data_IF_102629212863
#
_entry.id   IF_102629212863
#
_cell.length_a   1.000
_cell.length_b   1.000
_cell.length_c   1.000
_cell.angle_alpha   90.00
_cell.angle_beta   90.00
_cell.angle_gamma   90.00
#
_symmetry.space_group_name_H-M   'P 1'
#
loop_
_entity.id
_entity.type
_entity.pdbx_description
1 polymer ?
#
# COMPACT_ATOMS: atom_id res chain seq x y z
N UNK A 1 6.56 -11.98 -5.60
CA UNK A 1 5.68 -11.23 -6.18
C UNK A 1 4.93 -10.00 -5.39
N UNK A 2 4.99 -9.33 -5.30
CA UNK A 2 4.38 -8.19 -4.08
C UNK A 2 3.15 -8.52 -4.26
N UNK A 3 2.05 -7.86 -3.43
CA UNK A 3 0.49 -8.12 -3.39
C UNK A 3 0.40 -6.96 -3.23
N UNK A 4 -0.62 -6.98 -4.39
CA UNK A 4 -1.71 -5.54 -4.97
C UNK A 4 -2.96 -5.90 -4.72
N UNK A 5 -3.64 -4.65 -4.91
CA UNK A 5 -5.22 -4.35 -4.77
C UNK A 5 -5.58 -4.92 -5.76
N UNK A 6 -6.67 -6.05 -6.60
CA UNK A 6 -7.09 -6.57 -7.95
C UNK A 6 -8.08 -5.89 -8.19
N UNK A 7 -7.97 -4.27 -9.08
CA UNK A 7 -8.87 -3.79 -9.09
C UNK A 7 -9.65 -3.92 -10.81
N UNK A 8 -10.90 -4.09 -10.70
CA UNK A 8 -11.87 -5.15 -12.10
C UNK A 8 -11.96 -3.23 -12.97
N UNK A 9 -11.14 -2.94 -14.25
CA UNK A 9 -11.45 -1.75 -15.12
C UNK A 9 -12.00 -2.25 -15.94
N UNK A 10 -12.41 -3.52 -16.12
CA UNK A 10 -13.67 -3.80 -17.21
C UNK A 10 -14.85 -3.38 -17.16
N UNK A 11 -15.45 -3.10 -15.19
CA UNK A 11 -16.73 -2.32 -14.62
C UNK A 11 -16.52 -1.65 -13.74
N UNK A 12 -16.46 -0.02 -14.32
CA UNK A 12 -15.49 1.13 -14.26
C UNK A 12 -17.24 1.77 -13.21
N UNK A 13 -17.62 2.54 -12.12
CA UNK A 13 -16.82 2.64 -11.17
C UNK A 13 -16.58 1.49 -10.34
N UNK A 14 -15.16 0.68 -10.00
CA UNK A 14 -14.92 -0.94 -9.21
C UNK A 14 -15.31 -0.22 -7.91
N UNK A 15 -16.00 -0.89 -7.13
CA UNK A 15 -16.20 -0.49 -5.44
C UNK A 15 -16.32 -1.77 -4.66
N UNK A 16 -15.25 -2.15 -4.14
CA UNK A 16 -15.02 -3.12 -2.91
C UNK A 16 -14.00 -2.69 -1.79
N UNK A 17 -14.71 -3.72 -0.86
CA UNK A 17 -14.36 -4.07 0.70
C UNK A 17 -12.68 -4.71 0.71
N UNK A 18 -12.01 -4.01 1.56
CA UNK A 18 -10.54 -4.81 1.65
C UNK A 18 -10.40 -4.89 2.72
N UNK A 19 -9.57 -5.72 3.81
CA UNK A 19 -8.95 -5.66 4.59
C UNK A 19 -7.58 -5.52 5.00
N UNK A 20 -7.30 -3.94 5.15
CA UNK A 20 -5.88 -3.29 5.30
C UNK A 20 -5.61 -3.29 6.40
N UNK A 21 -4.25 -3.90 7.01
CA UNK A 21 -3.87 -3.51 8.35
C UNK A 21 -4.84 -3.89 9.62
N UNK A 22 -5.90 -5.02 9.19
CA UNK A 22 -6.70 -5.38 10.34
C UNK A 22 -7.46 -4.63 10.54
N UNK A 23 -7.91 -3.41 9.48
CA UNK A 23 -9.36 -2.42 9.15
C UNK A 23 -9.55 -3.13 7.99
N UNK A 24 -11.17 -2.79 8.18
CA UNK A 24 -11.60 -2.94 6.48
C UNK A 24 -12.23 -1.08 5.64
N UNK A 25 -11.85 -1.10 4.65
CA UNK A 25 -11.51 -0.08 4.07
C UNK A 25 -12.64 -0.16 2.80
N UNK A 26 -13.37 0.62 2.16
CA UNK A 26 -14.12 0.58 0.86
C UNK A 26 -13.23 1.60 0.10
N UNK A 27 -12.41 0.78 -0.58
CA UNK A 27 -12.33 1.35 -2.02
C UNK A 27 -13.14 1.87 -2.79
N UNK A 28 -12.99 3.30 -4.20
CA UNK A 28 -13.64 3.39 -5.26
C UNK A 28 -12.77 3.48 -6.12
N UNK A 29 -12.56 2.97 -7.44
CA UNK A 29 -11.82 3.12 -8.36
C UNK A 29 -12.67 3.70 -9.64
N UNK A 30 -11.95 5.63 -10.09
CA UNK A 30 -13.09 5.74 -11.09
C UNK A 30 -11.77 5.93 -12.69
N UNK A 31 -12.17 5.96 -13.10
CA UNK A 31 -11.62 6.64 -14.54
C UNK A 31 -11.87 7.92 -15.44
N UNK A 32 -10.94 8.83 -15.93
CA UNK A 32 -11.09 9.94 -15.96
C UNK A 32 -10.81 9.63 -17.43
N UNK A 33 -11.64 10.01 -18.34
CA UNK A 33 -11.29 9.68 -20.10
C UNK A 33 -10.46 10.89 -20.33
N UNK A 34 -11.01 12.11 -20.26
CA UNK A 34 -10.52 13.50 -20.44
C UNK A 34 -8.89 13.41 -20.29
N UNK A 35 -8.60 12.70 -18.93
CA UNK A 35 -6.79 13.23 -18.98
C UNK A 35 -6.40 11.80 -18.91
N UNK A 36 -7.13 11.35 -19.19
CA UNK A 36 -6.50 9.23 -19.20
C UNK A 36 -5.70 8.73 -17.85
N UNK A 37 -6.07 9.22 -17.07
CA UNK A 37 -5.60 8.48 -15.49
C UNK A 37 -6.83 7.71 -14.69
N UNK A 38 -6.63 6.82 -13.81
CA UNK A 38 -7.77 6.40 -12.82
C UNK A 38 -7.50 7.52 -11.53
N UNK A 39 -8.56 7.16 -10.87
CA UNK A 39 -8.56 8.01 -9.36
C UNK A 39 -9.24 7.38 -8.38
N UNK A 40 -8.71 6.79 -7.04
CA UNK A 40 -9.05 6.19 -5.66
C UNK A 40 -9.73 7.04 -4.86
N UNK A 41 -10.62 6.40 -4.04
CA UNK A 41 -11.63 7.25 -3.49
C UNK A 41 -11.74 5.89 -1.93
N UNK A 42 -11.46 6.64 -0.90
CA UNK A 42 -10.97 5.53 0.34
C UNK A 42 -12.20 6.28 1.03
N UNK A 43 -13.38 4.87 1.75
CA UNK A 43 -14.25 5.01 2.65
C UNK A 43 -13.76 4.26 3.88
N UNK A 44 -13.93 5.12 4.80
CA UNK A 44 -13.95 3.89 6.05
C UNK A 44 -15.57 4.32 6.97
N UNK A 45 -16.19 3.10 7.68
CA UNK A 45 -17.11 2.86 8.45
C UNK A 45 -18.30 4.29 7.82
N UNK A 46 -18.66 4.18 6.59
CA UNK A 46 -19.48 5.62 6.07
C UNK A 46 -19.03 6.93 6.00
N UNK A 47 -17.74 6.98 6.24
CA UNK A 47 -16.65 8.47 6.00
C UNK A 47 -15.93 8.42 4.60
N UNK A 48 -16.14 9.47 4.17
CA UNK A 48 -14.97 9.36 3.28
C UNK A 48 -13.44 9.89 3.68
N UNK A 49 -12.53 9.24 3.83
CA UNK A 49 -11.34 9.73 4.06
C UNK A 49 -10.35 9.76 2.77
N UNK A 50 -10.61 9.63 1.84
CA UNK A 50 -9.69 10.59 0.37
C UNK A 50 -10.66 10.35 -0.53
N UNK A 51 -10.56 11.46 -1.51
CA UNK A 51 -11.68 11.50 -2.12
C UNK A 51 -11.17 12.07 -3.93
N UNK A 52 -10.92 11.36 -4.81
CA UNK A 52 -10.99 11.21 -5.85
C UNK A 52 -9.17 11.43 -6.38
N UNK A 53 -8.05 10.80 -5.08
CA UNK A 53 -6.91 10.91 -5.30
C UNK A 53 -6.43 10.22 -7.13
N UNK A 54 -5.69 11.42 -7.51
CA UNK A 54 -5.45 10.50 -9.42
C UNK A 54 -4.25 9.79 -8.78
N UNK A 55 -4.00 8.20 -9.09
CA UNK A 55 -3.37 7.51 -9.23
C UNK A 55 -2.01 7.28 -10.35
N UNK A 56 -1.15 8.13 -9.74
CA UNK A 56 0.36 8.54 -10.37
C UNK A 56 1.32 7.11 -10.28
N UNK A 57 1.88 7.08 -11.62
CA UNK A 57 3.20 6.04 -11.16
C UNK A 57 4.04 6.23 -11.07
N UNK A 58 4.41 5.18 -9.91
CA UNK A 58 5.77 5.44 -8.88
C UNK A 58 5.31 6.50 -7.64
N UNK A 59 3.96 6.70 -7.57
CA UNK A 59 3.90 7.53 -6.40
C UNK A 59 2.77 6.90 -5.46
N UNK A 60 3.12 6.82 -3.99
CA UNK A 60 2.03 6.53 -2.65
C UNK A 60 1.25 7.14 -2.96
N UNK A 61 -0.09 6.50 -3.16
CA UNK A 61 -1.62 6.65 -2.59
C UNK A 61 -1.34 7.47 -1.18
N UNK A 62 -2.40 8.89 -0.96
CA UNK A 62 -2.67 9.50 0.10
C UNK A 62 -1.25 10.17 0.51
N UNK A 63 0.08 9.91 0.37
CA UNK A 63 1.25 10.51 0.78
C UNK A 63 1.29 11.68 1.25
N UNK A 64 0.94 12.70 0.83
CA UNK A 64 0.59 13.70 1.38
C UNK A 64 -0.73 13.93 2.08
N UNK A 65 -1.94 13.35 2.74
CA UNK A 65 -2.73 13.56 3.33
C UNK A 65 -2.48 13.10 4.45
N UNK A 66 -2.57 14.28 5.93
CA UNK A 66 -2.14 13.66 7.49
C UNK A 66 -3.84 13.76 7.87
N UNK A 67 -4.04 12.08 7.59
CA UNK A 67 -5.56 11.52 8.56
C UNK A 67 -5.03 10.57 9.03
N UNK A 68 -5.04 10.30 10.17
CA UNK A 68 -4.50 9.40 10.75
C UNK A 68 -5.54 7.71 10.65
N UNK A 69 -6.59 7.79 9.92
CA UNK A 69 -7.55 7.02 9.82
C UNK A 69 -7.00 6.17 8.55
N UNK A 70 -6.28 6.79 7.36
CA UNK A 70 -6.02 6.00 6.30
C UNK A 70 -5.39 4.95 6.69
N UNK A 71 -5.21 4.38 5.93
CA UNK A 71 -4.36 2.75 6.37
C UNK A 71 -3.08 3.00 6.51
N UNK A 72 -2.71 2.39 7.53
CA UNK A 72 -0.94 2.12 7.90
C UNK A 72 -0.45 1.63 7.10
N UNK A 73 -0.55 1.32 6.24
CA UNK A 73 0.12 0.54 5.05
C UNK A 73 0.53 1.24 3.58
N UNK A 74 1.76 1.21 3.19
CA UNK A 74 2.45 2.04 1.90
C UNK A 74 1.42 1.27 1.06
N UNK A 75 0.55 2.27 -0.13
CA UNK A 75 0.35 1.72 -1.38
C UNK A 75 0.67 2.65 -2.34
N UNK A 76 1.11 1.79 -3.26
CA UNK A 76 2.12 2.30 -4.25
C UNK A 76 1.76 2.20 -5.89
N UNK A 77 1.32 3.49 -6.72
CA UNK A 77 1.34 2.94 -7.84
C UNK A 77 2.40 2.50 -8.46
N UNK A 78 2.58 1.30 -9.16
CA UNK A 78 3.93 1.35 -10.06
C UNK A 78 3.59 -0.07 -10.73
N UNK A 79 5.02 0.18 -11.61
CA UNK A 79 4.81 -1.52 -12.68
C UNK A 79 5.77 -2.20 -12.06
N UNK A 80 5.72 -3.15 -11.71
CA UNK A 80 7.11 -4.14 -12.06
C UNK A 80 8.23 -4.09 -12.53
N UNK A 81 7.92 -4.11 -13.51
CA UNK A 81 9.18 -3.91 -15.06
C UNK A 81 9.84 -2.96 -15.45
N UNK A 82 9.20 -2.07 -14.90
CA UNK A 82 9.37 -0.21 -14.80
C UNK A 82 9.90 0.42 -16.27
N UNK A 83 8.37 -0.51 -17.25
CA UNK A 83 8.43 -0.12 -18.28
C UNK A 83 7.43 1.15 -19.14
N UNK A 84 6.59 0.88 -17.90
CA UNK A 84 5.40 1.90 -18.23
C UNK A 84 5.69 3.66 -17.83
N UNK A 85 4.75 4.22 -18.79
CA UNK A 85 5.46 5.90 -18.86
C UNK A 85 4.16 6.54 -17.85
N UNK A 86 3.07 5.69 -17.82
CA UNK A 86 1.85 6.50 -16.64
C UNK A 86 1.11 5.71 -16.17
N UNK A 87 0.02 6.34 -15.39
CA UNK A 87 -0.75 4.63 -15.02
C UNK A 87 -2.65 5.02 -16.03
N UNK A 88 -2.44 4.83 -17.03
CA UNK A 88 -3.13 5.54 -17.78
C UNK A 88 -3.95 4.03 -18.31
N UNK A 89 -4.59 3.97 -19.26
CA UNK A 89 -5.69 2.78 -19.35
C UNK A 89 -4.99 1.78 -19.74
N UNK A 90 -4.14 1.85 -20.75
CA UNK A 90 -2.65 0.91 -21.86
C UNK A 90 -2.20 0.33 -20.52
N UNK A 91 -2.11 0.65 -19.81
CA UNK A 91 -1.19 0.39 -18.57
C UNK A 91 -1.79 -0.19 -17.13
N UNK A 92 -2.63 0.67 -16.58
CA UNK A 92 -3.31 0.28 -15.71
C UNK A 92 -4.43 -1.21 -15.53
N UNK A 93 -4.24 -1.73 -14.60
CA UNK A 93 -5.06 -3.28 -14.40
C UNK A 93 -3.77 -4.39 -14.99
N UNK A 94 -2.73 -3.94 -16.04
CA UNK A 94 -2.40 -5.09 -16.72
C UNK A 94 -1.00 -4.86 -16.34
N UNK A 95 0.14 -4.20 -16.69
CA UNK A 95 1.36 -3.61 -15.96
C UNK A 95 1.99 -2.82 -15.08
N UNK A 96 0.52 -2.05 -14.82
CA UNK A 96 0.22 -1.22 -13.31
C UNK A 96 -0.49 -1.33 -12.56
N UNK A 97 0.31 -1.78 -11.60
CA UNK A 97 -0.98 -1.84 -10.33
C UNK A 97 -0.69 -1.29 -9.00
N UNK A 98 -1.79 -1.51 -8.04
CA UNK A 98 -1.42 -0.38 -6.88
C UNK A 98 -0.87 -1.59 -5.99
N UNK A 99 0.07 -1.67 -5.71
CA UNK A 99 0.96 -2.84 -4.62
C UNK A 99 1.05 -2.22 -3.47
N UNK A 100 0.64 -3.00 -2.46
CA UNK A 100 0.67 -2.98 -1.43
C UNK A 100 2.27 -3.27 -0.75
N UNK A 101 2.84 -2.46 -0.43
CA UNK A 101 4.59 -2.49 -0.04
C UNK A 101 4.33 -2.39 1.68
N UNK A 102 4.60 -4.29 1.98
CA UNK A 102 4.49 -4.97 3.48
C UNK A 102 6.76 -4.32 2.94
N UNK A 103 7.08 -3.39 2.89
CA UNK A 103 8.41 -2.91 3.43
C UNK A 103 8.50 -2.45 5.06
N UNK A 104 8.40 -3.76 6.15
CA UNK A 104 8.40 -2.83 6.97
C UNK A 104 9.75 -1.97 6.91
N UNK A 105 9.30 -0.63 7.38
CA UNK A 105 10.55 0.10 7.86
C UNK A 105 11.30 0.21 8.95
N UNK A 106 11.27 -0.99 9.87
CA UNK A 106 11.90 -1.80 10.59
C UNK A 106 12.65 -2.87 10.16
N UNK A 107 12.11 -3.63 9.43
CA UNK A 107 12.73 -4.86 8.75
C UNK A 107 13.12 -5.78 9.41
N UNK A 108 12.29 -6.84 9.68
CA UNK A 108 12.10 -7.95 10.20
C UNK A 108 12.22 -9.14 9.68
N UNK A 109 12.81 -8.68 8.25
CA UNK A 109 12.82 -9.41 7.18
C UNK A 109 14.12 -8.80 6.23
N UNK A 110 14.74 -8.83 7.30
CA UNK A 110 16.37 -8.38 7.05
C UNK A 110 16.92 -10.20 6.95
N UNK A 111 16.83 -10.55 6.02
CA UNK A 111 17.59 -11.94 5.82
C UNK A 111 18.89 -12.19 5.98
N UNK A 112 20.15 -10.92 5.89
CA UNK A 112 21.37 -10.31 6.07
C UNK A 112 21.44 -10.69 8.07
N UNK A 113 22.00 -11.47 8.34
CA UNK A 113 22.32 -11.24 9.66
C UNK A 113 23.62 -10.66 9.75
N UNK A 114 24.08 -9.78 8.97
CA UNK A 114 25.30 -8.82 9.31
C UNK A 114 24.72 -7.59 9.12
N UNK A 115 23.83 -7.19 9.06
CA UNK A 115 23.13 -5.50 9.03
C UNK A 115 22.67 -5.51 10.43
N UNK A 116 23.24 -4.24 10.91
CA UNK A 116 23.38 -3.70 12.36
C UNK A 116 21.89 -2.80 12.52
N UNK A 117 21.16 -2.52 13.02
CA UNK A 117 20.14 -1.93 13.23
C UNK A 117 20.53 -0.71 13.83
N UNK A 118 19.48 0.57 13.36
CA UNK A 118 19.88 1.93 13.88
C UNK A 118 19.71 1.70 14.86
N UNK A 119 21.01 1.86 16.06
CA UNK A 119 20.67 1.52 18.11
C UNK A 119 21.64 0.71 18.21
N UNK A 120 22.02 -0.73 17.85
CA UNK A 120 22.70 -1.40 18.00
C UNK A 120 23.80 -0.84 18.48
N UNK A 121 24.11 -0.97 19.88
CA UNK A 121 25.09 -0.80 20.76
C UNK A 121 25.18 -2.63 20.95
N UNK A 122 26.99 -2.77 20.31
CA UNK A 122 27.69 -4.37 20.70
C UNK A 122 28.13 -4.23 22.23
N UNK A 123 27.42 -3.12 23.42
CA UNK A 123 27.99 -3.48 24.70
C UNK A 123 26.57 -3.36 25.08
N UNK A 124 25.58 -3.66 24.28
CA UNK A 124 24.19 -4.32 25.51
C UNK A 124 24.05 -5.62 25.61
N UNK A 125 24.18 -5.50 26.57
CA UNK A 125 23.95 -7.20 27.20
C UNK A 125 22.18 -7.62 26.44
N UNK A 126 22.30 -8.97 26.08
CA UNK A 126 21.36 -8.86 25.24
C UNK A 126 20.47 -9.82 26.15
N UNK A 127 19.67 -9.41 27.12
CA UNK A 127 19.09 -9.70 27.96
C UNK A 127 17.89 -9.14 28.23
N UNK A 128 16.91 -9.27 26.90
CA UNK A 128 15.10 -9.24 27.37
C UNK A 128 15.14 -10.08 26.11
N UNK A 129 15.38 -11.88 26.21
CA UNK A 129 14.69 -12.70 25.70
C UNK A 129 13.16 -12.96 26.82
N UNK A 130 12.50 -12.70 26.76
CA UNK A 130 11.28 -12.87 27.51
C UNK A 130 9.95 -12.18 27.25
N UNK A 131 8.91 -12.58 26.94
CA UNK A 131 8.46 -13.93 27.17
C UNK A 131 7.17 -13.78 26.42
N UNK A 132 6.96 -15.26 25.96
CA UNK A 132 5.75 -16.47 25.94
C UNK A 132 4.74 -16.12 24.68
N UNK A 133 4.77 -17.31 23.81
CA UNK A 133 3.68 -17.95 23.24
C UNK A 133 2.27 -17.79 24.31
N UNK A 134 1.66 -17.08 24.13
CA UNK A 134 0.46 -17.59 24.81
C UNK A 134 -0.37 -19.04 24.28
N UNK A 135 0.07 -19.84 24.84
CA UNK A 135 -1.00 -21.17 25.19
C UNK A 135 -2.06 -21.31 25.89
N UNK A 136 -3.23 -21.70 25.38
CA UNK A 136 -4.37 -21.22 25.93
C UNK A 136 -4.47 -22.35 27.24
#
# INVERSE_FOLDING_TARGET
MRQYIPVNIDDLPDIFDIELAGEVYTLRIDYNPVADWYTITIYQNGETLLEQEPLILNQLVAIDIPDTRLPRIDMRVMDETGNAKDAGKAEFGYDVQIYIDVIDPLGSEDEDPTIKPLGYDPDEDSDDLTDQEVSY
#
